data_IF_712876801689
#
_entry.id   IF_712876801689
#
_cell.length_a   1.000
_cell.length_b   1.000
_cell.length_c   1.000
_cell.angle_alpha   90.00
_cell.angle_beta   90.00
_cell.angle_gamma   90.00
#
_symmetry.space_group_name_H-M   'P 1'
#
loop_
_entity.id
_entity.type
_entity.pdbx_description
1 polymer ?
#
# COMPACT_ATOMS: atom_id res chain seq x y z
N UNK A 1 -11.71 -2.78 -11.81
CA UNK A 1 -11.63 -3.05 -10.65
C UNK A 1 -11.99 -1.77 -9.47
N UNK A 2 -12.49 -1.21 -8.57
CA UNK A 2 -12.74 0.09 -7.80
C UNK A 2 -11.72 -0.89 -6.72
N UNK A 3 -10.80 0.81 -6.23
CA UNK A 3 -9.68 0.60 -5.58
C UNK A 3 -10.10 1.11 -4.00
N UNK A 4 -10.37 0.92 -2.72
CA UNK A 4 -10.43 1.15 -1.96
C UNK A 4 -9.03 1.35 -0.82
N UNK A 5 -8.92 2.12 -0.39
CA UNK A 5 -8.02 3.11 0.92
C UNK A 5 -8.44 2.80 2.41
N UNK A 6 -8.27 2.08 2.62
CA UNK A 6 -8.88 1.47 4.38
C UNK A 6 -8.07 2.90 4.90
N UNK A 7 -8.50 2.78 6.23
CA UNK A 7 -8.40 3.80 7.30
C UNK A 7 -6.94 3.62 7.76
N UNK A 8 -6.51 2.59 8.08
CA UNK A 8 -5.10 2.39 8.17
C UNK A 8 -4.56 2.28 6.91
N UNK A 9 -4.64 2.28 5.92
CA UNK A 9 -3.52 2.93 4.84
C UNK A 9 -3.62 4.10 4.71
N UNK A 10 -4.18 4.59 5.11
CA UNK A 10 -4.68 6.32 5.00
C UNK A 10 -3.94 7.35 5.83
N UNK A 11 -3.96 6.43 6.84
CA UNK A 11 -2.93 6.97 8.24
C UNK A 11 -1.55 6.66 8.20
N UNK A 12 -1.14 5.41 7.49
CA UNK A 12 0.09 5.58 6.99
C UNK A 12 0.44 6.09 6.14
N UNK A 13 -0.33 7.12 5.10
CA UNK A 13 0.40 7.39 3.92
C UNK A 13 0.54 9.07 4.66
N UNK A 14 -0.28 9.21 5.71
CA UNK A 14 -0.20 10.52 6.44
C UNK A 14 1.46 10.10 7.46
N UNK A 15 1.77 9.39 8.11
CA UNK A 15 2.77 9.35 8.72
C UNK A 15 3.81 9.24 7.86
N UNK A 16 3.79 8.76 6.59
CA UNK A 16 4.70 8.54 5.34
C UNK A 16 5.19 10.41 4.96
N UNK A 17 3.91 10.88 4.82
CA UNK A 17 3.67 12.30 4.39
C UNK A 17 4.86 13.29 5.57
N UNK A 18 4.21 13.31 7.20
CA UNK A 18 4.79 13.70 7.98
C UNK A 18 6.35 13.32 8.32
N UNK A 19 6.92 12.27 8.06
CA UNK A 19 8.46 12.07 8.06
C UNK A 19 8.88 12.75 7.01
N UNK A 20 8.57 12.94 5.50
CA UNK A 20 9.12 13.08 4.23
C UNK A 20 9.29 14.57 4.84
N UNK A 21 8.54 15.08 4.93
CA UNK A 21 8.33 16.59 5.34
C UNK A 21 8.77 17.24 6.32
N UNK A 22 9.56 16.93 7.37
CA UNK A 22 10.87 17.29 7.90
C UNK A 22 11.95 17.63 7.29
N UNK A 23 12.22 17.18 5.79
CA UNK A 23 13.40 17.71 5.32
C UNK A 23 12.83 18.21 4.05
N UNK A 24 11.55 18.09 3.51
CA UNK A 24 11.00 18.62 2.12
C UNK A 24 9.50 18.62 2.14
N UNK A 25 8.71 19.57 2.79
CA UNK A 25 7.19 19.42 2.72
C UNK A 25 6.90 19.23 1.18
N UNK A 26 7.48 20.06 0.26
CA UNK A 26 7.14 19.65 -1.35
C UNK A 26 7.24 18.43 -1.72
N UNK A 27 8.06 17.28 -1.55
CA UNK A 27 8.77 15.93 -1.94
C UNK A 27 7.37 15.38 -0.86
N UNK A 28 7.28 15.46 0.12
CA UNK A 28 6.38 14.77 0.71
C UNK A 28 4.94 14.68 -0.07
N UNK A 29 4.15 15.65 -0.19
CA UNK A 29 3.00 15.76 -0.80
C UNK A 29 3.07 14.66 -2.32
N UNK A 30 4.50 15.17 -3.16
CA UNK A 30 4.12 14.77 -4.35
C UNK A 30 4.82 12.87 -4.10
N UNK A 31 5.56 12.59 -3.21
CA UNK A 31 5.85 11.08 -2.96
C UNK A 31 4.59 10.37 -2.57
N UNK A 32 3.71 11.27 -1.62
CA UNK A 32 2.14 10.34 -1.40
C UNK A 32 1.18 10.21 -2.56
N UNK A 33 1.64 10.89 -3.57
CA UNK A 33 0.62 11.32 -4.53
C UNK A 33 1.19 10.17 -5.87
N UNK A 34 2.34 9.84 -5.80
CA UNK A 34 3.23 8.72 -6.79
C UNK A 34 2.51 7.68 -5.97
N UNK A 35 2.59 7.33 -5.18
CA UNK A 35 2.32 6.17 -4.24
C UNK A 35 0.86 5.66 -4.84
N UNK A 36 -0.11 6.46 -4.41
CA UNK A 36 -1.42 6.83 -4.69
C UNK A 36 -1.66 6.04 -6.40
N UNK A 37 -0.72 7.12 -7.27
CA UNK A 37 -1.33 7.11 -8.52
C UNK A 37 -0.75 5.60 -9.01
N UNK A 38 0.75 5.18 -8.66
CA UNK A 38 1.32 3.92 -8.92
C UNK A 38 -0.15 3.03 -8.79
N UNK A 39 -0.72 3.02 -7.74
CA UNK A 39 -1.61 1.96 -7.34
C UNK A 39 -2.65 1.83 -7.70
N UNK A 40 -3.40 3.08 -8.38
CA UNK A 40 -4.62 3.23 -8.94
C UNK A 40 -4.56 2.92 -10.46
N UNK A 41 -3.11 2.93 -11.21
CA UNK A 41 -2.59 2.47 -12.38
C UNK A 41 -2.82 1.36 -12.78
N UNK A 42 -1.65 0.50 -11.76
CA UNK A 42 -1.51 -0.75 -12.30
C UNK A 42 -2.13 -1.89 -11.68
N UNK A 43 -2.92 -1.74 -10.53
CA UNK A 43 -4.19 -2.95 -9.86
C UNK A 43 -4.88 -3.10 -10.60
N UNK A 44 -5.98 -2.14 -11.24
CA UNK A 44 -7.38 -2.34 -11.78
C UNK A 44 -6.90 -3.43 -13.26
N UNK A 45 -6.05 -3.23 -13.67
CA UNK A 45 -5.68 -4.14 -14.83
C UNK A 45 -5.18 -5.33 -14.96
N UNK A 46 -4.79 -5.35 -13.51
CA UNK A 46 -4.09 -6.92 -13.05
C UNK A 46 -4.11 -6.69 -11.39
N UNK A 47 -5.07 -7.44 -10.71
CA UNK A 47 -5.05 -7.50 -9.52
C UNK A 47 -4.01 -8.57 -8.78
N UNK A 48 -3.75 -9.60 -9.50
CA UNK A 48 -2.93 -10.54 -8.89
C UNK A 48 -1.67 -10.19 -9.18
N UNK A 49 -0.72 -8.64 -9.83
CA UNK A 49 0.05 -8.64 -10.39
C UNK A 49 1.15 -8.20 -9.25
N UNK A 50 0.65 -8.03 -8.18
CA UNK A 50 1.73 -8.02 -6.92
C UNK A 50 2.12 -9.49 -6.74
N UNK A 51 3.23 -9.35 -5.91
CA UNK A 51 3.74 -10.96 -5.37
C UNK A 51 2.85 -11.09 -4.09
N UNK A 52 2.91 -12.53 -4.15
CA UNK A 52 1.86 -12.73 -2.65
C UNK A 52 3.22 -12.11 -1.28
N UNK A 53 2.44 -12.00 -0.06
CA UNK A 53 2.94 -11.20 0.94
C UNK A 53 3.53 -12.81 1.71
N UNK A 54 4.89 -12.72 1.93
CA UNK A 54 6.17 -13.73 2.67
C UNK A 54 5.36 -13.81 4.03
N UNK A 55 4.57 -12.95 4.89
CA UNK A 55 4.01 -13.35 6.27
C UNK A 55 2.85 -13.81 6.43
N UNK A 56 2.25 -13.86 4.94
CA UNK A 56 0.90 -14.46 4.72
C UNK A 56 0.55 -15.34 3.76
N UNK A 57 -0.11 -16.52 4.45
CA UNK A 57 -0.40 -17.62 3.48
C UNK A 57 -1.47 -17.36 3.00
N UNK A 58 -1.90 -16.23 1.85
CA UNK A 58 -3.67 -15.97 1.63
C UNK A 58 -2.78 -15.32 -0.04
N UNK A 59 -3.27 -16.39 -1.03
CA UNK A 59 -3.24 -15.31 -2.56
C UNK A 59 -3.72 -14.77 -2.93
N UNK A 60 -4.71 -14.03 -2.23
CA UNK A 60 -5.61 -13.25 -2.44
C UNK A 60 -5.38 -11.80 -1.35
N UNK A 61 -3.60 -11.92 -0.80
CA UNK A 61 -3.44 -10.67 -0.39
C UNK A 61 -2.22 -10.69 -0.99
N UNK A 62 -2.02 -9.79 -1.77
CA UNK A 62 -0.48 -9.12 -2.64
C UNK A 62 0.19 -7.87 -1.70
N UNK A 63 1.46 -7.54 -2.66
CA UNK A 63 1.77 -6.51 -2.18
C UNK A 63 2.46 -6.19 -3.53
N UNK A 64 2.84 -4.33 -4.10
CA UNK A 64 3.43 -4.06 -4.78
C UNK A 64 4.63 -3.43 -4.17
N UNK A 65 5.63 -3.56 -4.76
CA UNK A 65 6.79 -2.92 -4.09
C UNK A 65 6.88 -1.21 -5.31
N UNK A 66 6.86 -0.21 -4.61
CA UNK A 66 6.64 0.83 -4.90
C UNK A 66 8.61 1.86 -4.06
N UNK A 67 9.43 1.85 -4.99
CA UNK A 67 10.65 2.15 -4.48
C UNK A 67 10.99 1.56 -3.25
N UNK A 68 11.36 1.94 -1.80
CA UNK A 68 11.40 1.17 -0.64
C UNK A 68 9.91 1.04 -0.24
N UNK A 69 8.55 1.08 -0.62
CA UNK A 69 7.61 0.72 0.10
C UNK A 69 7.38 -0.34 0.02
N UNK A 70 6.39 -0.98 0.54
CA UNK A 70 5.47 -1.54 0.31
C UNK A 70 4.12 -1.56 0.61
N UNK A 71 3.13 -1.66 -0.91
CA UNK A 71 1.47 -1.00 -0.58
C UNK A 71 1.12 -3.03 -0.71
N UNK A 72 0.22 -3.15 0.46
CA UNK A 72 -0.47 -4.49 0.92
C UNK A 72 -1.99 -4.36 0.19
N UNK A 73 -2.03 -5.34 -0.23
CA UNK A 73 -3.85 -5.06 -0.53
C UNK A 73 -4.34 -6.74 -1.11
N UNK A 74 -5.48 -6.51 -0.67
CA UNK A 74 -6.01 -8.05 -0.43
C UNK A 74 -7.52 -7.11 -2.29
N UNK A 75 -7.38 -8.79 -2.88
CA UNK A 75 -8.26 -8.86 -4.10
C UNK A 75 -9.48 -9.69 -3.72
N UNK A 76 -10.50 -8.73 -3.24
CA UNK A 76 -12.22 -9.28 -3.19
C UNK A 76 -12.50 -9.05 -4.55
N UNK A 77 -13.71 -9.76 -4.69
CA UNK A 77 -15.08 -10.33 -5.45
C UNK A 77 -14.59 -8.94 -6.14
N UNK A 78 -15.17 -7.68 -6.11
CA UNK A 78 -15.40 -6.74 -6.73
C UNK A 78 -14.83 -5.42 -6.65
N UNK A 79 -13.36 -5.57 -5.88
CA UNK A 79 -12.62 -4.46 -5.05
C UNK A 79 -11.33 -5.46 -4.96
N UNK A 80 -10.76 -3.67 -4.68
CA UNK A 80 -9.13 -4.13 -3.90
C UNK A 80 -8.83 -3.43 -3.16
N UNK A 81 -8.70 -3.84 -2.05
CA UNK A 81 -8.85 -3.08 -0.36
C UNK A 81 -6.99 -2.95 -0.49
N UNK A 82 -7.11 -1.70 -0.60
CA UNK A 82 -5.31 -1.22 0.22
C UNK A 82 -5.21 -1.18 1.44
N UNK A 83 -4.97 -2.26 2.35
CA UNK A 83 -4.77 -2.92 3.86
C UNK A 83 -3.31 -2.00 4.16
N UNK A 84 -2.34 -1.66 4.03
CA UNK A 84 -1.19 -0.55 4.62
C UNK A 84 -0.42 -0.41 3.54
N UNK A 85 0.40 0.56 3.96
CA UNK A 85 1.62 0.63 3.48
C UNK A 85 2.93 1.29 4.22
N UNK A 86 3.54 0.32 4.12
CA UNK A 86 5.38 0.48 5.21
C UNK A 86 6.64 0.57 4.30
N UNK A 87 7.82 1.03 4.90
CA UNK A 87 9.03 0.93 4.24
C UNK A 87 9.33 -0.71 3.95
N UNK A 88 9.68 -1.09 3.28
CA UNK A 88 10.23 -2.35 2.92
C UNK A 88 11.07 -3.20 3.64
N UNK A 89 11.44 -2.80 4.63
CA UNK A 89 12.67 -3.26 5.17
C UNK A 89 11.71 -3.85 6.82
N UNK A 90 10.99 -3.48 7.00
CA UNK A 90 10.06 -3.53 8.19
C UNK A 90 9.06 -4.84 7.89
N UNK A 91 9.10 -6.01 9.04
CA UNK A 91 8.18 -6.59 8.81
C UNK A 91 6.68 -6.61 8.80
N UNK A 92 5.70 -6.80 8.08
CA UNK A 92 4.02 -7.12 7.90
C UNK A 92 3.77 -7.50 9.63
N UNK A 93 3.28 -7.34 10.24
CA UNK A 93 2.91 -7.32 11.62
C UNK A 93 0.62 -7.92 11.17
N UNK A 94 0.26 -8.67 11.30
CA UNK A 94 -0.96 -9.40 10.45
C UNK A 94 -1.72 -8.91 11.58
N UNK A 95 -1.75 -8.14 12.56
CA UNK A 95 -2.77 -7.27 13.76
C UNK A 95 -2.72 -6.00 13.05
N UNK A 96 -1.69 -5.55 12.38
CA UNK A 96 -1.78 -4.12 11.79
C UNK A 96 -2.48 -4.09 10.62
N UNK A 97 -3.49 -5.33 9.42
CA UNK A 97 -3.76 -4.77 8.61
C UNK A 97 -5.57 -5.27 8.65
N UNK A 98 -5.52 -5.75 10.08
CA UNK A 98 -7.30 -6.35 10.72
C UNK A 98 -7.41 -7.92 10.23
N UNK A 99 -6.34 -8.39 9.85
CA UNK A 99 -7.06 -10.12 9.47
C UNK A 99 -7.55 -11.24 10.64
#
# INVERSE_FOLDING_TARGET
MKIIWTHEALEQLVEIEDFISKDSPERSVKFVDEIVEHAEAVLPGGPHIGRTVPEISNPDIRELIFKKYRIVYRVNKNNIEILTVFEGHRLLRVNEIGL
#
